data_IF_755194819716
#
_entry.id   IF_755194819716
#
_cell.length_a   1.000
_cell.length_b   1.000
_cell.length_c   1.000
_cell.angle_alpha   90.00
_cell.angle_beta   90.00
_cell.angle_gamma   90.00
#
_symmetry.space_group_name_H-M   'P 1'
#
loop_
_entity.id
_entity.type
_entity.pdbx_description
1 polymer ?
#
# COMPACT_ATOMS: atom_id res chain seq x y z
N UNK A 1 -10.02 1.63 -9.52
CA UNK A 1 -9.32 0.42 -8.90
C UNK A 1 -9.87 -0.28 -8.04
N UNK A 2 -9.90 -1.70 -8.00
CA UNK A 2 -10.95 -2.69 -7.13
C UNK A 2 -9.92 -3.37 -6.42
N UNK A 3 -8.67 -3.68 -6.59
CA UNK A 3 -8.17 -4.35 -5.83
C UNK A 3 -8.21 -4.71 -4.48
N UNK A 4 -8.49 -3.07 -3.16
CA UNK A 4 -8.96 -3.11 -2.08
C UNK A 4 -9.79 -4.06 -1.75
N UNK A 5 -10.97 -4.07 -2.56
CA UNK A 5 -12.75 -4.77 -2.13
C UNK A 5 -12.20 -6.19 -2.93
N UNK A 6 -11.42 -6.49 -3.67
CA UNK A 6 -11.18 -8.16 -4.07
C UNK A 6 -11.19 -8.91 -3.41
N UNK A 7 -10.05 -9.47 -2.34
CA UNK A 7 -10.11 -10.10 -1.83
C UNK A 7 -11.10 -10.18 -0.70
N UNK A 8 -11.60 -9.17 0.44
CA UNK A 8 -12.54 -9.18 1.29
C UNK A 8 -13.87 -9.76 0.14
N UNK A 9 -14.26 -9.16 -0.63
CA UNK A 9 -15.43 -10.18 -1.63
C UNK A 9 -15.09 -11.61 -1.60
N UNK A 10 -13.90 -11.99 -1.83
CA UNK A 10 -13.36 -13.19 -2.48
C UNK A 10 -14.48 -14.45 -1.07
N UNK A 11 -13.19 -13.74 -0.49
CA UNK A 11 -13.44 -14.04 1.24
C UNK A 11 -15.05 -14.50 1.72
N UNK A 12 -15.83 -13.22 1.70
CA UNK A 12 -17.05 -13.16 1.94
C UNK A 12 -18.30 -14.40 1.06
N UNK A 13 -17.59 -14.27 0.07
CA UNK A 13 -18.09 -15.08 -0.84
C UNK A 13 -18.11 -16.84 -0.91
N UNK A 14 -16.76 -16.82 -0.54
CA UNK A 14 -16.43 -18.29 -0.29
C UNK A 14 -17.08 -18.65 1.66
N UNK A 15 -16.98 -17.78 2.42
CA UNK A 15 -17.51 -18.44 3.05
C UNK A 15 -19.42 -18.32 3.58
N UNK A 16 -19.82 -18.13 2.97
CA UNK A 16 -21.17 -17.27 2.14
C UNK A 16 -21.88 -19.02 1.95
N UNK A 17 -21.01 -19.05 0.89
CA UNK A 17 -21.45 -20.25 0.18
C UNK A 17 -21.19 -21.22 1.18
N UNK A 18 -20.35 -21.33 1.17
CA UNK A 18 -19.41 -22.74 2.13
C UNK A 18 -20.51 -22.48 3.41
N UNK A 19 -21.32 -21.92 3.81
CA UNK A 19 -22.95 -21.92 4.88
C UNK A 19 -23.64 -22.43 4.41
N UNK A 20 -23.99 -22.24 3.11
CA UNK A 20 -25.47 -22.31 2.26
C UNK A 20 -25.04 -24.19 2.14
N UNK A 21 -23.85 -24.45 1.73
CA UNK A 21 -24.02 -25.88 1.52
C UNK A 21 -24.07 -26.70 2.96
N UNK A 22 -23.16 -26.60 3.64
CA UNK A 22 -23.21 -27.06 5.11
C UNK A 22 -24.48 -27.31 5.71
N UNK A 23 -25.20 -25.99 5.67
CA UNK A 23 -26.66 -25.87 6.55
C UNK A 23 -27.68 -27.10 5.37
N UNK A 24 -27.20 -26.88 4.34
CA UNK A 24 -28.31 -27.28 3.42
C UNK A 24 -27.96 -28.98 3.68
N UNK A 25 -26.92 -29.57 3.48
CA UNK A 25 -26.54 -30.75 3.62
C UNK A 25 -26.41 -31.36 5.26
N UNK A 26 -26.68 -30.48 6.43
CA UNK A 26 -27.32 -30.60 7.68
C UNK A 26 -28.93 -30.57 8.33
N UNK A 27 -29.41 -30.06 7.07
CA UNK A 27 -30.81 -29.87 7.62
C UNK A 27 -31.94 -30.75 7.74
N UNK A 28 -31.22 -32.11 7.45
CA UNK A 28 -32.16 -33.36 7.58
C UNK A 28 -31.65 -34.00 9.01
N UNK A 29 -30.26 -33.42 9.56
CA UNK A 29 -30.16 -34.02 11.08
C UNK A 29 -31.27 -32.85 11.99
N UNK A 30 -31.49 -31.95 11.83
CA UNK A 30 -32.22 -31.29 12.92
C UNK A 30 -34.14 -31.32 12.25
N UNK A 31 -34.13 -32.35 11.48
CA UNK A 31 -35.72 -32.91 10.78
C UNK A 31 -36.33 -31.34 9.62
N UNK A 32 -35.04 -31.04 9.07
CA UNK A 32 -35.94 -29.66 8.12
C UNK A 32 -35.58 -30.68 6.48
N UNK A 33 -36.61 -30.17 6.03
CA UNK A 33 -36.53 -29.95 4.19
C UNK A 33 -35.36 -29.22 3.36
N UNK A 34 -34.36 -29.99 2.79
CA UNK A 34 -33.27 -29.78 1.97
C UNK A 34 -33.55 -28.18 1.37
N UNK A 35 -34.44 -28.38 0.40
CA UNK A 35 -34.75 -27.30 -0.13
C UNK A 35 -35.35 -26.05 0.16
N UNK A 36 -36.30 -26.06 0.98
CA UNK A 36 -36.61 -25.00 2.04
C UNK A 36 -35.34 -24.29 2.35
N UNK A 37 -34.95 -25.36 3.14
CA UNK A 37 -33.25 -24.94 3.99
C UNK A 37 -32.13 -23.85 2.90
N UNK A 38 -32.60 -24.42 1.64
CA UNK A 38 -31.37 -23.96 1.23
C UNK A 38 -31.69 -22.75 0.83
N UNK A 39 -33.05 -22.22 -0.04
CA UNK A 39 -34.00 -20.83 0.01
C UNK A 39 -34.15 -20.44 1.05
N UNK A 40 -34.14 -20.63 2.01
CA UNK A 40 -33.99 -19.63 3.17
C UNK A 40 -32.43 -19.36 3.78
N UNK A 41 -31.61 -20.30 3.61
CA UNK A 41 -30.16 -19.87 3.82
C UNK A 41 -29.48 -19.04 3.09
N UNK A 42 -29.76 -19.25 1.63
CA UNK A 42 -29.38 -18.33 0.79
C UNK A 42 -30.31 -16.91 0.76
N UNK A 43 -31.19 -16.87 0.99
CA UNK A 43 -32.05 -15.30 1.03
C UNK A 43 -31.28 -14.34 2.11
N UNK A 44 -30.72 -15.15 3.55
CA UNK A 44 -30.10 -14.67 4.44
C UNK A 44 -28.97 -14.41 4.08
N UNK A 45 -28.29 -15.50 3.33
CA UNK A 45 -26.85 -14.73 2.88
C UNK A 45 -26.77 -13.64 1.99
N UNK A 46 -27.74 -13.43 0.93
CA UNK A 46 -27.80 -12.38 0.35
C UNK A 46 -27.67 -10.80 1.20
N UNK A 47 -28.79 -11.08 2.24
CA UNK A 47 -29.12 -10.11 3.03
C UNK A 47 -27.54 -9.78 3.82
N UNK A 48 -27.47 -10.62 4.45
CA UNK A 48 -25.49 -10.39 5.47
C UNK A 48 -24.57 -10.50 4.75
N UNK A 49 -24.48 -10.44 3.12
CA UNK A 49 -23.16 -10.25 2.37
C UNK A 49 -22.94 -8.49 2.60
N UNK A 50 -23.27 -8.09 2.85
CA UNK A 50 -23.01 -6.61 2.37
C UNK A 50 -22.58 -6.25 3.76
N UNK A 51 -22.57 -6.69 4.69
CA UNK A 51 -22.50 -6.12 6.40
C UNK A 51 -21.17 -7.28 6.59
N UNK A 52 -21.23 -8.38 6.21
CA UNK A 52 -20.30 -9.18 6.47
C UNK A 52 -19.09 -8.95 5.41
N UNK A 53 -19.11 -8.52 4.34
CA UNK A 53 -18.08 -7.96 3.58
C UNK A 53 -17.33 -6.52 4.13
N UNK A 54 -18.29 -5.68 4.50
CA UNK A 54 -17.64 -4.95 5.44
C UNK A 54 -16.82 -5.06 6.42
N UNK A 55 -17.16 -6.10 7.26
CA UNK A 55 -16.69 -6.21 8.41
C UNK A 55 -15.18 -7.11 8.31
N UNK A 56 -15.34 -8.11 7.26
CA UNK A 56 -14.03 -8.30 6.57
C UNK A 56 -13.02 -7.67 5.95
N UNK A 57 -13.82 -6.69 4.92
CA UNK A 57 -13.04 -5.57 4.92
C UNK A 57 -11.99 -4.53 5.92
N UNK A 58 -12.77 -4.69 6.65
CA UNK A 58 -12.22 -3.89 7.90
C UNK A 58 -11.18 -4.40 8.57
N UNK A 59 -11.20 -6.02 8.90
CA UNK A 59 -9.72 -7.04 9.38
C UNK A 59 -8.90 -6.84 8.56
N UNK A 60 -9.12 -6.98 6.78
CA UNK A 60 -7.97 -7.18 6.31
C UNK A 60 -7.37 -5.47 5.80
N UNK A 61 -8.20 -4.38 5.85
CA UNK A 61 -7.59 -3.45 5.52
C UNK A 61 -6.62 -3.18 7.27
N UNK A 62 -7.15 -2.93 7.71
CA UNK A 62 -5.95 -3.18 9.22
C UNK A 62 -5.01 -3.47 9.29
N UNK A 63 -5.01 -4.76 8.58
CA UNK A 63 -3.51 -5.49 8.18
C UNK A 63 -2.63 -4.63 7.15
N UNK A 64 -3.13 -3.96 6.32
CA UNK A 64 -2.79 -4.06 4.96
C UNK A 64 -2.63 -2.73 4.53
N UNK A 65 -2.93 -1.92 5.21
CA UNK A 65 -3.17 -0.67 5.59
C UNK A 65 -2.81 0.16 7.02
N UNK A 66 -2.29 1.90 7.29
CA UNK A 66 -2.02 2.50 7.92
C UNK A 66 -0.26 2.44 8.13
N UNK A 67 0.62 2.69 9.05
CA UNK A 67 1.64 2.95 9.34
C UNK A 67 2.02 1.66 10.23
N UNK A 68 3.35 1.20 10.19
CA UNK A 68 4.22 0.33 10.34
C UNK A 68 5.71 0.30 10.44
N UNK A 69 6.04 -0.04 11.01
CA UNK A 69 7.19 0.30 11.51
C UNK A 69 8.65 -0.54 11.31
N UNK A 70 9.44 -0.72 10.69
CA UNK A 70 10.40 -1.70 9.90
C UNK A 70 11.60 -1.11 10.39
N UNK A 71 12.91 -2.49 11.22
CA UNK A 71 14.48 -1.96 11.52
C UNK A 71 15.09 -1.78 10.17
N UNK A 72 14.58 -2.49 9.12
CA UNK A 72 15.45 -2.60 7.60
C UNK A 72 14.79 -2.85 6.87
N UNK A 73 15.00 -2.78 5.51
CA UNK A 73 14.21 -3.52 4.52
C UNK A 73 13.72 -4.37 3.95
N UNK A 74 14.72 -5.95 4.42
CA UNK A 74 14.40 -7.00 5.08
C UNK A 74 13.41 -7.01 5.42
N UNK A 75 12.77 -6.71 6.39
CA UNK A 75 11.19 -6.55 7.53
C UNK A 75 10.64 -6.33 6.82
N UNK A 76 10.56 -5.65 5.54
CA UNK A 76 9.02 -5.09 4.85
C UNK A 76 7.67 -6.22 4.07
N UNK A 77 8.20 -7.02 4.57
CA UNK A 77 7.19 -8.11 3.94
C UNK A 77 5.86 -7.22 2.84
N UNK A 78 6.17 -6.37 2.06
CA UNK A 78 5.09 -5.97 1.09
C UNK A 78 6.06 -5.37 -0.31
N UNK A 79 5.83 -6.41 -1.28
CA UNK A 79 7.06 -6.28 -2.59
C UNK A 79 6.10 -4.75 -3.38
N UNK A 80 5.41 -3.93 -3.06
CA UNK A 80 4.72 -3.01 -3.68
C UNK A 80 5.42 -2.10 -2.95
N UNK A 81 6.07 -2.05 -1.65
CA UNK A 81 6.88 -1.06 -1.13
C UNK A 81 8.19 -1.18 -1.45
N UNK A 82 8.93 -2.61 -1.46
CA UNK A 82 10.17 -3.00 -1.90
C UNK A 82 10.76 -3.07 -2.94
N UNK A 83 9.31 -2.65 -4.00
CA UNK A 83 9.94 -2.21 -5.42
C UNK A 83 10.42 -0.89 -5.38
N UNK A 84 9.96 0.30 -4.47
CA UNK A 84 10.23 1.33 -4.51
C UNK A 84 11.37 1.68 -3.53
N UNK A 85 11.31 1.46 -2.50
CA UNK A 85 11.95 1.30 -1.47
C UNK A 85 13.61 1.35 -1.24
N UNK A 86 14.65 1.81 -1.19
CA UNK A 86 15.89 1.42 -1.27
C UNK A 86 16.41 0.33 -0.51
N UNK A 87 17.21 -0.84 -0.89
CA UNK A 87 17.87 -1.99 -0.14
C UNK A 87 18.59 -1.81 0.87
N UNK A 88 19.15 -0.30 0.98
CA UNK A 88 19.67 0.18 1.97
C UNK A 88 19.39 0.70 2.88
N UNK A 89 17.82 1.17 3.12
CA UNK A 89 17.30 1.72 4.08
C UNK A 89 16.98 1.06 5.22
N UNK A 90 17.65 1.97 6.40
CA UNK A 90 16.91 1.67 7.98
C UNK A 90 16.15 2.33 8.46
N UNK A 91 15.42 1.72 9.89
CA UNK A 91 14.56 2.96 10.68
C UNK A 91 13.75 3.25 9.66
N UNK A 92 13.02 2.18 9.43
CA UNK A 92 11.80 2.54 8.17
C UNK A 92 10.61 2.43 9.08
N UNK A 93 9.71 3.81 8.63
CA UNK A 93 8.43 3.88 8.58
C UNK A 93 7.52 4.29 7.45
N UNK A 94 6.58 2.98 7.04
CA UNK A 94 5.53 3.29 6.27
C UNK A 94 4.13 3.33 6.49
N UNK A 95 3.62 4.47 5.83
CA UNK A 95 1.99 4.44 5.85
C UNK A 95 1.90 3.50 4.28
N UNK A 96 0.98 3.42 4.39
CA UNK A 96 0.44 1.61 3.37
C UNK A 96 -0.84 2.67 3.54
N UNK A 97 -1.51 2.93 2.09
CA UNK A 97 -2.76 2.93 1.28
C UNK A 97 -2.70 2.63 0.13
N UNK A 98 -4.50 2.49 -0.17
CA UNK A 98 -4.39 1.35 -1.55
C UNK A 98 -3.88 1.67 -2.86
N UNK A 99 -3.83 3.47 -2.81
CA UNK A 99 -3.08 3.77 -4.40
C UNK A 99 -1.70 3.81 -4.16
N UNK A 100 -0.86 3.45 -3.29
CA UNK A 100 0.49 3.91 -3.01
C UNK A 100 0.77 3.86 -1.30
N UNK A 101 2.25 4.44 -0.80
CA UNK A 101 2.89 4.83 0.08
C UNK A 101 3.65 5.95 0.48
N UNK A 102 3.60 6.01 1.79
CA UNK A 102 4.31 7.15 2.10
C UNK A 102 5.79 6.61 3.61
N UNK A 103 6.73 6.84 3.03
CA UNK A 103 8.02 5.94 3.93
C UNK A 103 8.94 6.61 4.45
N UNK A 104 9.46 7.25 5.71
CA UNK A 104 10.55 7.64 6.16
C UNK A 104 11.50 6.41 6.70
N UNK A 105 12.52 7.21 6.12
CA UNK A 105 13.56 5.65 6.78
C UNK A 105 15.08 6.59 6.92
N UNK A 106 16.14 6.14 6.94
CA UNK A 106 17.50 6.60 7.47
C UNK A 106 18.36 6.20 6.51
N UNK A 107 19.16 6.72 5.32
CA UNK A 107 20.03 6.44 4.27
C UNK A 107 21.09 7.36 4.30
N UNK A 108 22.41 6.95 4.26
CA UNK A 108 23.29 7.75 3.18
C UNK A 108 23.26 8.13 1.97
N UNK A 109 23.38 9.55 1.73
CA UNK A 109 23.30 10.04 0.25
C UNK A 109 23.86 9.05 -0.75
N UNK A 110 25.23 8.50 -0.61
CA UNK A 110 26.10 7.82 -1.38
C UNK A 110 25.04 6.39 -1.78
N UNK A 111 24.34 5.62 -0.83
CA UNK A 111 23.53 5.15 -0.82
C UNK A 111 21.93 5.10 -1.71
N UNK A 112 21.51 6.52 -1.34
CA UNK A 112 20.55 7.15 -1.77
C UNK A 112 20.97 6.85 -3.65
N UNK A 113 22.05 7.56 -3.61
CA UNK A 113 22.64 8.32 -4.85
C UNK A 113 22.58 6.59 -6.16
N UNK A 114 22.93 5.82 -5.56
CA UNK A 114 23.62 4.64 -6.28
C UNK A 114 22.32 3.91 -6.53
N UNK A 115 21.02 3.82 -5.28
CA UNK A 115 20.39 2.97 -5.62
C UNK A 115 19.40 3.94 -6.71
N UNK A 116 19.51 5.34 -6.88
CA UNK A 116 18.68 6.17 -8.21
C UNK A 116 19.17 5.80 -9.30
N UNK A 117 20.53 5.58 -9.68
CA UNK A 117 20.78 5.03 -10.66
C UNK A 117 20.73 3.87 -11.43
N UNK A 118 20.51 2.78 -10.20
CA UNK A 118 20.24 1.53 -10.36
C UNK A 118 18.40 1.96 -11.19
N UNK A 119 18.19 2.27 -10.23
CA UNK A 119 16.15 2.34 -10.99
C UNK A 119 16.36 3.35 -12.34
N UNK A 120 16.96 3.82 -11.87
CA UNK A 120 16.63 4.98 -13.73
C UNK A 120 17.62 3.93 -14.52
N UNK A 121 19.06 3.34 -14.51
CA UNK A 121 19.28 2.09 -15.70
C UNK A 121 18.42 1.31 -15.82
N UNK A 122 17.84 0.78 -15.18
CA UNK A 122 16.65 -0.20 -15.36
C UNK A 122 15.34 0.31 -15.58
N UNK A 123 15.21 1.03 -15.37
CA UNK A 123 13.09 1.82 -15.96
C UNK A 123 13.53 2.99 -16.51
N UNK A 124 14.16 3.79 -16.50
CA UNK A 124 14.02 5.27 -17.16
C UNK A 124 13.84 4.76 -18.68
N UNK A 125 14.15 4.27 -19.68
CA UNK A 125 13.43 3.63 -20.83
C UNK A 125 12.58 3.42 -21.05
N UNK A 126 11.40 3.05 -20.02
CA UNK A 126 10.04 3.27 -19.66
C UNK A 126 9.46 3.94 -19.07
N UNK A 127 10.12 5.44 -18.75
CA UNK A 127 9.36 6.67 -18.01
C UNK A 127 9.14 7.65 -18.79
N UNK A 128 7.69 8.04 -18.23
CA UNK A 128 7.49 9.14 -19.38
C UNK A 128 7.68 10.86 -19.18
N UNK A 129 8.75 10.83 -18.09
CA UNK A 129 9.62 11.93 -17.77
C UNK A 129 11.26 11.40 -17.98
N UNK A 130 11.82 12.30 -18.45
CA UNK A 130 13.62 12.18 -18.40
C UNK A 130 14.21 12.49 -16.83
N UNK A 131 15.36 11.30 -16.55
CA UNK A 131 16.51 11.99 -15.82
C UNK A 131 16.50 13.61 -15.74
N UNK A 132 16.37 14.30 -14.44
CA UNK A 132 16.53 15.99 -14.13
C UNK A 132 15.28 16.61 -14.88
N UNK A 133 14.18 15.92 -15.93
CA UNK A 133 13.52 16.51 -16.31
C UNK A 133 12.80 17.32 -15.06
N UNK A 134 11.60 16.57 -13.99
CA UNK A 134 11.39 17.05 -12.50
C UNK A 134 12.08 17.15 -11.61
N UNK A 135 13.30 17.32 -11.94
CA UNK A 135 14.75 17.87 -10.09
C UNK A 135 14.27 19.70 -10.06
N UNK A 136 13.57 19.64 -9.20
CA UNK A 136 13.16 20.41 -8.65
C UNK A 136 14.78 20.44 -7.73
N UNK A 137 15.94 21.17 -7.54
CA UNK A 137 17.19 21.57 -7.15
C UNK A 137 17.02 22.50 -6.03
N UNK A 138 15.70 22.97 -5.96
CA UNK A 138 14.92 23.75 -4.74
C UNK A 138 15.18 23.12 -3.36
N UNK A 139 15.13 23.91 -2.34
CA UNK A 139 14.84 23.01 -0.61
C UNK A 139 13.16 22.96 -0.87
N UNK A 140 12.57 21.97 -0.27
CA UNK A 140 11.39 21.29 -0.06
C UNK A 140 10.50 22.37 1.00
N UNK A 141 9.71 23.20 0.48
CA UNK A 141 9.20 24.38 1.30
C UNK A 141 8.35 23.48 2.59
N UNK A 142 7.79 24.29 3.43
CA UNK A 142 7.14 24.00 4.60
C UNK A 142 5.78 23.69 4.40
N UNK A 143 5.29 24.31 2.83
CA UNK A 143 3.63 24.00 3.03
C UNK A 143 4.04 22.40 2.21
N UNK A 144 4.48 22.36 1.43
CA UNK A 144 4.61 21.07 0.49
C UNK A 144 4.97 19.82 1.53
N UNK A 145 5.74 20.05 2.53
CA UNK A 145 5.46 19.16 3.93
C UNK A 145 4.29 19.11 4.75
N UNK A 146 3.30 19.47 5.08
CA UNK A 146 2.36 20.06 5.49
C UNK A 146 1.13 19.02 5.00
N UNK A 147 1.17 19.49 3.43
CA UNK A 147 0.48 18.66 2.68
C UNK A 147 0.67 17.36 1.96
N UNK A 148 2.17 16.60 2.17
CA UNK A 148 1.82 15.78 2.13
C UNK A 148 2.38 14.62 3.25
N UNK A 149 2.68 15.03 4.17
CA UNK A 149 3.33 14.57 5.33
C UNK A 149 2.83 14.94 6.58
N UNK A 150 2.00 16.18 7.09
CA UNK A 150 1.66 16.41 7.66
C UNK A 150 0.89 16.02 8.74
N UNK A 151 0.17 15.14 8.34
CA UNK A 151 -0.85 14.26 8.42
C UNK A 151 -0.45 13.28 9.87
N UNK A 152 1.09 13.04 9.18
CA UNK A 152 1.88 11.61 9.99
C UNK A 152 3.29 12.29 11.10
N UNK A 153 2.47 13.70 11.25
CA UNK A 153 3.29 14.23 12.53
C UNK A 153 4.90 14.10 12.57
N UNK A 154 5.34 13.83 10.98
CA UNK A 154 7.01 14.14 11.03
C UNK A 154 7.52 15.06 10.62
N UNK A 155 8.98 15.01 11.17
CA UNK A 155 9.15 17.04 11.06
C UNK A 155 9.81 17.36 9.96
N UNK A 156 9.68 18.64 9.49
CA UNK A 156 9.99 18.96 8.58
C UNK A 156 11.57 19.04 8.40
N UNK A 157 11.74 18.38 7.20
CA UNK A 157 13.52 18.55 6.72
C UNK A 157 13.62 20.14 5.98
N UNK A 158 14.56 20.79 6.84
CA UNK A 158 14.48 21.97 6.34
C UNK A 158 15.47 22.22 5.44
N UNK A 159 16.49 21.04 4.96
CA UNK A 159 17.54 21.13 4.19
C UNK A 159 17.11 19.86 2.70
N UNK A 160 16.26 19.28 2.92
CA UNK A 160 15.68 18.44 1.70
C UNK A 160 15.43 18.88 0.49
N UNK A 161 16.28 18.05 -0.17
CA UNK A 161 15.84 18.37 -1.53
C UNK A 161 15.24 16.81 -2.46
N UNK A 162 14.13 17.28 -3.19
CA UNK A 162 13.60 16.21 -3.84
C UNK A 162 13.84 15.57 -5.15
N UNK A 163 13.94 14.24 -5.25
CA UNK A 163 14.58 13.54 -6.31
C UNK A 163 13.69 12.71 -6.87
N UNK A 164 13.02 12.72 -8.15
CA UNK A 164 12.08 11.63 -8.71
C UNK A 164 12.78 10.42 -9.27
N UNK A 165 11.92 9.40 -9.10
CA UNK A 165 12.26 8.06 -9.91
C UNK A 165 11.23 7.94 -11.34
N UNK A 166 11.93 6.75 -12.22
CA UNK A 166 11.25 6.67 -13.48
C UNK A 166 9.54 6.37 -13.12
N UNK A 167 8.74 7.61 -13.93
CA UNK A 167 7.20 7.13 -13.49
C UNK A 167 6.88 6.63 -14.77
N UNK A 168 5.89 5.67 -14.77
CA UNK A 168 5.27 4.97 -16.48
C UNK A 168 3.71 5.81 -16.12
N UNK A 169 3.70 5.27 -17.58
CA UNK A 169 2.43 5.97 -18.41
C UNK A 169 1.06 6.36 -17.67
N UNK A 170 0.69 4.88 -16.51
CA UNK A 170 0.01 5.00 -15.75
C UNK A 170 -0.17 5.71 -14.08
N UNK A 171 1.25 6.74 -14.42
CA UNK A 171 1.60 7.64 -13.19
C UNK A 171 2.36 6.47 -11.58
N UNK A 172 2.36 5.27 -11.86
CA UNK A 172 3.31 4.50 -11.25
C UNK A 172 4.67 5.08 -11.02
N UNK A 173 4.88 5.23 -10.23
CA UNK A 173 6.55 5.93 -9.71
C UNK A 173 6.73 6.10 -8.32
N UNK A 174 7.71 7.05 -7.88
CA UNK A 174 8.27 7.39 -6.49
C UNK A 174 9.00 8.85 -6.73
N UNK A 175 9.04 9.45 -5.50
CA UNK A 175 9.56 10.91 -5.23
C UNK A 175 10.26 10.77 -3.84
N UNK A 176 11.60 10.87 -3.37
CA UNK A 176 12.26 11.12 -2.66
C UNK A 176 12.38 12.53 -2.26
N UNK A 177 12.40 12.83 -0.83
CA UNK A 177 12.99 14.47 -0.01
C UNK A 177 14.15 13.77 0.72
N UNK A 178 15.23 13.84 0.64
CA UNK A 178 16.23 13.97 0.99
C UNK A 178 17.15 14.79 1.92
N UNK A 179 17.05 14.93 3.23
CA UNK A 179 17.79 15.11 4.26
C UNK A 179 19.26 15.29 4.13
N UNK A 180 20.25 15.79 3.88
CA UNK A 180 21.94 15.40 3.98
C UNK A 180 22.41 15.43 5.14
N UNK A 181 21.62 16.50 6.38
CA UNK A 181 22.09 16.88 7.24
C UNK A 181 21.84 15.97 8.55
N UNK A 182 20.19 15.00 8.21
CA UNK A 182 19.85 14.15 9.12
C UNK A 182 20.11 12.68 8.73
N UNK A 183 20.58 12.83 7.61
CA UNK A 183 20.33 10.95 6.58
C UNK A 183 19.22 10.49 7.01
N UNK A 184 18.16 11.36 6.25
CA UNK A 184 16.40 11.06 6.70
C UNK A 184 16.05 11.49 5.38
N UNK A 185 15.48 9.95 4.83
CA UNK A 185 15.09 10.96 3.64
C UNK A 185 13.23 10.23 3.51
N UNK A 186 12.13 11.17 2.94
CA UNK A 186 10.83 10.92 2.36
C UNK A 186 10.56 10.78 1.80
N UNK A 187 9.73 9.24 1.41
CA UNK A 187 9.66 9.03 0.06
C UNK A 187 7.95 8.70 -0.06
N UNK A 188 7.61 8.81 -1.24
CA UNK A 188 6.09 8.79 -1.73
C UNK A 188 6.10 8.16 -2.69
N UNK A 189 5.27 6.93 -2.67
CA UNK A 189 5.10 5.31 -4.25
C UNK A 189 4.02 5.44 -4.69
N UNK A 190 3.74 5.42 -5.64
CA UNK A 190 2.37 5.06 -6.50
C UNK A 190 2.22 3.87 -7.19
N UNK A 191 1.52 2.90 -7.04
CA UNK A 191 1.06 1.71 -7.62
C UNK A 191 0.87 1.48 -9.14
N UNK A 192 0.53 2.19 -9.47
CA UNK A 192 -0.08 2.34 -10.83
C UNK A 192 0.89 2.37 -11.69
#
# INVERSE_FOLDING_TARGET
MLWPIILPFKITACVLLTLIVLATLASPLVKWRRAPTFFVVTLLSFFAFIPSCTTVMHFVDAKRFGVFDYASFNDVDDFRVERYLPPAATSITVDKYAQGFRARFTISQTQLDAYLDSVWDSYGDRSVVKRGEMSSMDIVDAESHVLYYGDLGWPHLEDATEFFGPTAENGAGFSVWYSPSKGVAYQRGSYW
#
